data_IF_262124560130
#
_entry.id   IF_262124560130
#
_cell.length_a   1.000
_cell.length_b   1.000
_cell.length_c   1.000
_cell.angle_alpha   90.00
_cell.angle_beta   90.00
_cell.angle_gamma   90.00
#
_symmetry.space_group_name_H-M   'P 1'
#
loop_
_entity.id
_entity.type
_entity.pdbx_description
1 polymer ?
#
# COMPACT_ATOMS: atom_id res chain seq x y z
N UNK A 1 41.56 0.72 -83.46
CA UNK A 1 42.75 1.41 -84.47
C UNK A 1 43.41 1.48 -82.97
N UNK A 2 44.87 0.57 -83.64
CA UNK A 2 46.15 0.92 -83.70
C UNK A 2 46.60 1.49 -82.08
N UNK A 3 47.34 1.14 -81.38
CA UNK A 3 49.05 0.68 -81.32
C UNK A 3 49.79 1.88 -80.83
N UNK A 4 50.47 2.04 -79.71
CA UNK A 4 51.54 1.28 -79.76
C UNK A 4 51.78 2.01 -78.48
N UNK A 5 53.11 0.90 -77.11
CA UNK A 5 54.21 0.69 -77.34
C UNK A 5 55.06 1.87 -76.51
N UNK A 6 55.44 1.86 -75.45
CA UNK A 6 57.46 1.96 -75.66
C UNK A 6 57.67 2.39 -74.27
N UNK A 7 58.38 1.33 -73.30
CA UNK A 7 59.65 1.04 -72.88
C UNK A 7 60.48 2.13 -72.33
N UNK A 8 60.69 1.70 -71.19
CA UNK A 8 62.21 1.19 -70.86
C UNK A 8 62.87 2.40 -70.61
N UNK A 9 63.17 2.79 -68.79
CA UNK A 9 64.85 3.40 -68.66
C UNK A 9 64.88 2.67 -66.66
N UNK A 10 65.49 1.83 -66.75
CA UNK A 10 66.13 1.70 -65.28
C UNK A 10 66.78 2.94 -64.65
N UNK A 11 66.96 2.57 -63.56
CA UNK A 11 67.84 3.75 -63.11
C UNK A 11 68.03 3.07 -61.57
N UNK A 12 69.46 2.45 -61.04
CA UNK A 12 69.24 1.76 -59.58
C UNK A 12 69.70 3.04 -58.63
N UNK A 13 69.33 3.35 -57.89
CA UNK A 13 69.53 4.05 -56.71
C UNK A 13 70.20 3.00 -55.41
N UNK A 14 71.08 2.53 -54.75
CA UNK A 14 71.49 2.04 -53.39
C UNK A 14 71.72 2.61 -52.51
N UNK A 15 70.69 2.96 -51.63
CA UNK A 15 70.59 3.77 -50.76
C UNK A 15 70.40 2.26 -49.21
N UNK A 16 71.44 2.68 -48.45
CA UNK A 16 71.95 1.78 -47.10
C UNK A 16 71.06 1.52 -46.42
N UNK A 17 70.44 0.24 -45.96
CA UNK A 17 69.84 0.30 -45.21
C UNK A 17 70.16 0.15 -43.67
N UNK A 18 70.40 1.36 -42.48
CA UNK A 18 70.49 1.78 -41.41
C UNK A 18 69.97 0.44 -40.50
N UNK A 19 70.02 -0.57 -40.14
CA UNK A 19 69.25 -1.18 -39.55
C UNK A 19 68.99 -0.78 -37.80
N UNK A 20 67.70 -0.38 -38.08
CA UNK A 20 67.08 0.29 -36.50
C UNK A 20 66.64 -0.51 -35.82
N UNK A 21 67.30 -1.30 -34.72
CA UNK A 21 66.71 -2.24 -33.44
C UNK A 21 65.76 -2.02 -33.00
N UNK A 22 64.61 -2.89 -33.16
CA UNK A 22 63.70 -3.55 -32.66
C UNK A 22 63.68 -3.81 -31.24
N UNK A 23 63.26 -2.39 -30.36
CA UNK A 23 62.86 -2.61 -29.34
C UNK A 23 61.74 -3.51 -28.91
N UNK A 24 62.46 -4.77 -28.27
CA UNK A 24 61.19 -5.58 -27.82
C UNK A 24 60.69 -5.30 -26.74
N UNK A 25 58.95 -5.43 -27.23
CA UNK A 25 57.94 -4.98 -26.17
C UNK A 25 58.33 -6.06 -24.74
N UNK A 26 58.13 -5.37 -23.50
CA UNK A 26 58.54 -6.08 -22.58
C UNK A 26 57.04 -6.92 -22.31
N UNK A 27 57.76 -8.19 -22.43
CA UNK A 27 56.51 -9.40 -22.36
C UNK A 27 55.56 -9.12 -20.96
N UNK A 28 54.41 -8.47 -21.39
CA UNK A 28 53.63 -9.04 -19.74
C UNK A 28 54.02 -10.37 -19.28
N UNK A 29 54.15 -9.97 -17.75
CA UNK A 29 54.52 -10.99 -16.76
C UNK A 29 52.95 -11.79 -16.96
N UNK A 30 52.94 -12.84 -17.01
CA UNK A 30 51.22 -14.16 -16.53
C UNK A 30 50.99 -13.59 -15.39
N UNK A 31 49.62 -13.26 -15.18
CA UNK A 31 48.92 -13.39 -14.15
C UNK A 31 48.99 -14.53 -13.08
N UNK A 32 49.69 -14.26 -12.23
CA UNK A 32 49.81 -15.57 -10.99
C UNK A 32 48.38 -15.73 -10.46
N UNK A 33 47.86 -17.11 -10.85
CA UNK A 33 46.80 -17.33 -10.33
C UNK A 33 45.89 -17.11 -8.54
N UNK A 34 47.33 -16.22 -8.05
CA UNK A 34 46.87 -15.49 -7.01
C UNK A 34 45.75 -14.22 -6.97
N UNK A 35 46.23 -13.38 -8.42
CA UNK A 35 45.88 -12.02 -8.08
C UNK A 35 44.47 -12.26 -9.66
N UNK A 36 43.98 -13.75 -9.83
CA UNK A 36 42.40 -13.98 -9.98
C UNK A 36 41.52 -14.27 -9.14
N UNK A 37 42.18 -14.68 -7.59
CA UNK A 37 41.23 -15.12 -6.71
C UNK A 37 40.70 -13.69 -6.36
N UNK A 38 38.98 -13.67 -6.25
CA UNK A 38 38.51 -12.85 -6.01
C UNK A 38 38.43 -12.43 -4.20
N UNK A 39 38.61 -11.15 -3.91
CA UNK A 39 38.96 -10.62 -2.58
C UNK A 39 37.58 -11.47 -1.81
N UNK A 40 37.76 -11.91 -0.43
CA UNK A 40 37.28 -12.33 0.70
C UNK A 40 35.60 -11.73 0.66
N UNK A 41 35.65 -10.50 0.56
CA UNK A 41 35.16 -9.14 0.76
C UNK A 41 33.83 -9.39 -0.09
N UNK A 42 34.05 -9.73 -1.33
CA UNK A 42 33.40 -10.57 -2.78
C UNK A 42 32.58 -11.55 -2.26
N UNK A 43 33.30 -12.57 -1.80
CA UNK A 43 32.58 -13.77 -1.55
C UNK A 43 31.11 -13.53 -0.37
N UNK A 44 31.31 -12.49 0.61
CA UNK A 44 30.21 -12.29 1.65
C UNK A 44 29.08 -11.44 1.02
N UNK A 45 29.68 -10.19 0.14
CA UNK A 45 28.60 -9.65 -0.36
C UNK A 45 27.68 -10.39 -1.84
N UNK A 46 28.68 -11.10 -2.23
CA UNK A 46 27.82 -12.38 -2.93
C UNK A 46 26.75 -13.11 -2.69
N UNK A 47 27.69 -13.66 -1.51
CA UNK A 47 26.59 -14.23 -0.75
C UNK A 47 25.18 -13.77 -0.12
N UNK A 48 25.21 -12.64 0.43
CA UNK A 48 24.23 -11.56 1.06
C UNK A 48 23.12 -11.44 -0.52
N UNK A 49 23.84 -11.34 -1.17
CA UNK A 49 23.14 -10.64 -2.76
C UNK A 49 22.34 -11.93 -3.21
N UNK A 50 22.33 -13.12 -2.93
CA UNK A 50 21.80 -14.06 -3.32
C UNK A 50 20.59 -14.54 -2.26
N UNK A 51 21.04 -14.71 -0.90
CA UNK A 51 20.14 -14.32 0.15
C UNK A 51 18.72 -13.53 -0.12
N UNK A 52 19.46 -12.24 -0.20
CA UNK A 52 18.03 -11.47 -0.72
C UNK A 52 17.38 -11.04 -1.89
N UNK A 53 18.10 -12.02 -3.06
CA UNK A 53 17.57 -11.93 -4.12
C UNK A 53 16.31 -12.94 -3.75
N UNK A 54 17.24 -14.39 -3.27
CA UNK A 54 16.02 -15.19 -3.26
C UNK A 54 14.78 -14.99 -1.49
N UNK A 55 15.22 -14.28 -0.95
CA UNK A 55 13.96 -13.52 0.21
C UNK A 55 12.74 -12.77 -0.43
N UNK A 56 13.26 -11.51 -1.48
CA UNK A 56 12.62 -11.35 -2.51
C UNK A 56 11.88 -11.67 -3.23
N UNK A 57 12.80 -12.62 -3.91
CA UNK A 57 11.52 -13.74 -5.09
C UNK A 57 10.99 -14.36 -4.42
N UNK A 58 10.88 -14.78 -3.27
CA UNK A 58 10.06 -15.59 -2.42
C UNK A 58 8.88 -14.70 -1.81
N UNK A 59 9.01 -13.58 -1.04
CA UNK A 59 7.81 -12.82 -1.12
C UNK A 59 6.91 -12.48 -2.47
N UNK A 60 7.56 -12.06 -3.43
CA UNK A 60 6.95 -11.84 -4.58
C UNK A 60 6.17 -13.08 -5.23
N UNK A 61 6.76 -14.49 -5.03
CA UNK A 61 6.03 -15.43 -5.36
C UNK A 61 4.63 -15.28 -3.90
N UNK A 62 5.01 -15.33 -2.98
CA UNK A 62 3.80 -15.19 -2.04
C UNK A 62 2.73 -14.15 -2.32
N UNK A 63 2.91 -13.05 -3.20
CA UNK A 63 1.59 -11.85 -3.23
C UNK A 63 1.18 -12.87 -4.29
N UNK A 64 2.25 -13.57 -5.52
CA UNK A 64 1.15 -13.89 -6.46
C UNK A 64 0.23 -15.41 -6.40
N UNK A 65 0.39 -15.88 -4.94
CA UNK A 65 -0.51 -16.99 -5.03
C UNK A 65 -2.32 -16.50 -4.77
N UNK A 66 -2.52 -17.43 -5.16
CA UNK A 66 -4.80 -17.65 -5.08
C UNK A 66 -4.85 -17.37 -3.51
N UNK A 67 -5.79 -16.72 -3.49
CA UNK A 67 -6.45 -16.34 -2.05
C UNK A 67 -6.33 -17.73 -0.72
N UNK A 68 -6.97 -18.60 -1.21
CA UNK A 68 -6.57 -19.83 -1.10
C UNK A 68 -5.96 -20.22 -0.53
N UNK A 69 -4.89 -19.92 -0.62
CA UNK A 69 -3.47 -20.44 -0.65
C UNK A 69 -2.76 -19.20 0.58
N UNK A 70 -3.28 -18.15 0.52
CA UNK A 70 -2.98 -16.68 1.26
C UNK A 70 -2.94 -17.17 3.21
N UNK A 71 -3.65 -17.84 3.23
CA UNK A 71 -4.89 -18.00 4.37
C UNK A 71 -3.63 -18.71 5.55
N UNK A 72 -2.55 -19.38 5.13
CA UNK A 72 -1.54 -20.61 4.71
C UNK A 72 -0.79 -19.76 6.33
N UNK A 73 -0.05 -20.58 7.33
CA UNK A 73 0.73 -19.62 8.56
C UNK A 73 1.11 -18.94 8.20
N UNK A 74 1.67 -17.60 8.73
CA UNK A 74 2.32 -16.46 8.12
C UNK A 74 2.56 -16.00 6.84
N UNK A 75 1.56 -16.67 5.70
CA UNK A 75 1.73 -15.88 4.52
C UNK A 75 1.01 -14.86 4.54
N UNK A 76 -0.22 -14.43 5.33
CA UNK A 76 -0.72 -12.85 4.96
C UNK A 76 0.38 -12.30 5.64
N UNK A 77 1.31 -12.13 6.76
CA UNK A 77 1.90 -11.17 7.33
C UNK A 77 3.34 -11.09 6.65
N UNK A 78 3.47 -12.09 5.98
CA UNK A 78 4.58 -11.76 4.77
C UNK A 78 4.47 -11.11 3.55
N UNK A 79 2.82 -11.15 3.31
CA UNK A 79 2.04 -10.57 2.46
C UNK A 79 2.28 -8.92 2.36
N UNK A 80 1.90 -8.41 3.98
CA UNK A 80 1.74 -7.05 4.55
C UNK A 80 3.13 -6.93 4.70
N UNK A 81 3.70 -6.72 4.11
CA UNK A 81 5.59 -6.63 4.45
C UNK A 81 6.04 -6.38 2.24
N UNK A 82 5.07 -6.83 1.53
CA UNK A 82 5.75 -6.46 0.40
C UNK A 82 6.03 -4.70 -0.37
N UNK A 83 6.00 -4.04 0.10
CA UNK A 83 6.78 -3.32 -0.71
C UNK A 83 8.11 -2.68 0.17
N UNK A 84 8.01 -3.45 1.31
CA UNK A 84 9.71 -4.02 1.67
C UNK A 84 10.34 -4.75 1.22
N UNK A 85 9.72 -5.55 0.53
CA UNK A 85 10.93 -6.38 0.00
C UNK A 85 11.16 -6.04 -1.31
N UNK A 86 10.39 -5.07 -2.15
CA UNK A 86 11.01 -4.03 -2.88
C UNK A 86 12.49 -3.78 -3.06
N UNK A 87 12.38 -3.08 -1.96
CA UNK A 87 13.76 -2.04 -1.08
C UNK A 87 14.73 -3.68 -1.28
N UNK A 88 14.45 -4.57 -0.22
CA UNK A 88 15.46 -5.62 -0.08
C UNK A 88 15.93 -5.93 -1.57
N UNK A 89 15.09 -6.36 -2.32
CA UNK A 89 15.51 -6.86 -3.71
C UNK A 89 16.07 -5.14 -4.58
N UNK A 90 16.22 -4.05 -4.27
CA UNK A 90 17.09 -3.57 -4.87
C UNK A 90 18.48 -3.41 -4.16
N UNK A 91 18.57 -3.49 -2.74
CA UNK A 91 20.05 -3.99 -2.22
C UNK A 91 20.19 -4.98 -2.42
N UNK A 92 19.91 -6.12 -3.01
CA UNK A 92 20.24 -7.31 -3.55
C UNK A 92 21.22 -7.21 -4.69
N UNK A 93 20.05 -6.55 -5.52
CA UNK A 93 20.67 -5.85 -7.00
C UNK A 93 21.67 -5.50 -6.68
N UNK A 94 22.22 -4.52 -6.24
CA UNK A 94 23.21 -3.34 -5.74
C UNK A 94 24.38 -4.42 -5.45
N UNK A 95 24.29 -5.26 -4.57
CA UNK A 95 25.10 -6.26 -3.89
C UNK A 95 25.37 -7.07 -4.74
N UNK A 96 24.35 -7.52 -5.97
CA UNK A 96 24.71 -8.03 -6.83
C UNK A 96 25.72 -8.22 -8.05
N UNK A 97 25.81 -6.65 -8.15
CA UNK A 97 26.60 -5.64 -9.31
C UNK A 97 27.62 -5.95 -8.88
N UNK A 98 28.12 -5.47 -7.45
CA UNK A 98 29.51 -5.68 -6.77
C UNK A 98 30.34 -6.60 -6.92
N UNK A 99 29.38 -7.68 -6.53
CA UNK A 99 29.72 -8.86 -6.19
C UNK A 99 29.91 -9.67 -7.45
N UNK A 100 29.23 -9.24 -8.57
CA UNK A 100 29.09 -9.84 -10.12
C UNK A 100 28.38 -11.16 -9.94
N UNK A 101 27.38 -11.31 -9.28
CA UNK A 101 26.40 -12.85 -9.27
C UNK A 101 25.70 -12.21 -10.52
N UNK A 102 25.28 -12.59 -11.38
CA UNK A 102 24.72 -12.50 -12.65
C UNK A 102 23.24 -12.94 -12.07
N UNK A 103 23.25 -14.14 -11.80
CA UNK A 103 22.04 -15.02 -11.30
C UNK A 103 21.14 -14.16 -10.54
N UNK A 104 21.77 -13.86 -9.43
CA UNK A 104 21.02 -12.94 -8.41
C UNK A 104 20.38 -11.69 -8.81
N UNK A 105 21.30 -11.01 -9.84
CA UNK A 105 20.64 -10.04 -10.52
C UNK A 105 20.33 -9.73 -11.15
N UNK A 106 19.93 -11.10 -12.17
CA UNK A 106 18.81 -11.22 -12.73
C UNK A 106 17.16 -11.42 -12.11
N UNK A 107 17.42 -12.45 -10.63
CA UNK A 107 16.64 -12.29 -9.82
C UNK A 107 15.76 -11.49 -9.58
N UNK A 108 16.54 -10.66 -8.94
CA UNK A 108 16.56 -9.29 -8.27
C UNK A 108 15.55 -8.50 -9.12
N UNK A 109 16.15 -7.96 -10.31
CA UNK A 109 15.62 -7.33 -11.37
C UNK A 109 13.92 -7.65 -11.49
N UNK A 110 14.02 -9.04 -11.82
CA UNK A 110 12.61 -9.45 -12.37
C UNK A 110 11.38 -9.32 -10.85
N UNK A 111 11.95 -9.76 -10.00
CA UNK A 111 11.45 -9.31 -8.73
C UNK A 111 11.43 -7.67 -8.36
N UNK A 112 12.18 -6.89 -8.48
CA UNK A 112 11.90 -5.57 -8.16
C UNK A 112 11.26 -5.10 -9.37
N UNK A 113 11.00 -5.44 -10.59
CA UNK A 113 10.07 -4.78 -11.85
C UNK A 113 8.63 -5.55 -11.50
N UNK A 114 8.23 -6.77 -11.08
CA UNK A 114 6.86 -7.06 -10.75
C UNK A 114 6.55 -6.31 -9.51
N UNK A 115 7.42 -6.53 -8.56
CA UNK A 115 7.09 -5.37 -7.33
C UNK A 115 6.48 -3.60 -7.82
N UNK A 116 7.60 -2.91 -8.50
CA UNK A 116 6.90 -1.85 -9.01
C UNK A 116 6.08 -1.85 -9.96
N UNK A 117 5.96 -2.67 -10.89
CA UNK A 117 4.51 -2.70 -11.51
C UNK A 117 3.33 -2.58 -10.68
N UNK A 118 3.29 -4.01 -9.56
CA UNK A 118 2.04 -3.59 -8.73
C UNK A 118 1.98 -2.83 -7.73
N UNK A 119 3.02 -1.68 -7.89
CA UNK A 119 2.44 -0.93 -6.48
C UNK A 119 2.94 0.84 -7.22
N UNK A 120 3.09 0.87 -8.39
CA UNK A 120 2.95 2.13 -9.23
C UNK A 120 1.52 2.98 -9.24
N UNK A 121 0.83 2.39 -8.54
CA UNK A 121 -0.53 2.79 -9.13
C UNK A 121 -1.01 3.60 -7.76
N UNK A 122 0.14 3.10 -6.34
CA UNK A 122 -0.26 4.03 -5.80
C UNK A 122 0.19 5.23 -5.93
N UNK A 123 1.42 5.91 -6.71
CA UNK A 123 2.02 7.01 -6.79
C UNK A 123 1.72 7.06 -8.04
N UNK A 124 0.43 7.27 -8.73
CA UNK A 124 -0.19 7.62 -10.34
C UNK A 124 -1.71 7.47 -10.12
N UNK A 125 -1.97 8.47 -10.03
CA UNK A 125 -3.82 9.03 -9.71
C UNK A 125 -4.20 8.75 -11.09
N UNK A 126 -5.38 7.61 -11.50
CA UNK A 126 -6.38 7.55 -12.24
C UNK A 126 -7.38 8.22 -11.91
N UNK A 127 -7.70 8.95 -11.09
CA UNK A 127 -9.39 9.36 -11.43
C UNK A 127 -8.45 10.92 -9.84
N UNK A 128 -8.32 11.92 -10.09
CA UNK A 128 -7.57 12.83 -9.46
C UNK A 128 -8.73 13.92 -9.07
N UNK A 129 -9.12 13.96 -7.58
CA UNK A 129 -9.54 14.44 -7.15
C UNK A 129 -10.42 15.98 -7.53
N UNK A 130 -11.38 16.73 -8.09
CA UNK A 130 -11.42 18.01 -8.63
C UNK A 130 -11.19 19.17 -7.57
N UNK A 131 -10.57 20.09 -8.07
CA UNK A 131 -10.85 21.25 -7.36
C UNK A 131 -12.07 21.55 -6.91
N UNK A 132 -12.69 21.02 -6.98
CA UNK A 132 -14.29 21.74 -5.91
C UNK A 132 -14.33 21.02 -5.00
N UNK A 133 -13.73 19.71 -4.86
CA UNK A 133 -13.50 18.85 -3.48
C UNK A 133 -12.16 19.04 -3.01
N UNK A 134 -10.90 19.66 -3.17
CA UNK A 134 -10.61 20.61 -2.17
C UNK A 134 -11.28 22.01 -1.88
N UNK A 135 -11.70 22.53 -2.02
CA UNK A 135 -12.30 23.80 -1.96
C UNK A 135 -13.23 23.54 -1.06
N UNK A 136 -14.22 22.36 -0.76
CA UNK A 136 -14.87 22.05 -0.39
C UNK A 136 -14.39 21.75 1.17
N UNK A 137 -13.45 21.22 1.02
CA UNK A 137 -13.17 20.83 2.73
C UNK A 137 -11.99 21.55 3.54
N UNK A 138 -12.12 23.00 2.44
CA UNK A 138 -10.60 23.75 2.59
C UNK A 138 -11.29 24.79 3.31
N UNK A 139 -12.83 25.33 4.40
CA UNK A 139 -13.45 25.92 4.80
C UNK A 139 -13.17 25.58 6.11
N UNK A 140 -14.29 26.51 7.32
CA UNK A 140 -13.71 26.31 8.58
C UNK A 140 -14.49 25.38 9.09
N UNK A 141 -15.86 25.26 8.50
CA UNK A 141 -16.85 24.16 8.85
C UNK A 141 -17.43 23.61 7.60
N UNK A 142 -17.42 21.93 8.54
CA UNK A 142 -17.76 20.39 6.86
C UNK A 142 -19.08 21.06 6.78
N UNK A 143 -19.42 21.59 4.81
CA UNK A 143 -20.33 21.49 4.25
C UNK A 143 -21.07 20.24 3.90
N UNK A 144 -22.13 19.81 5.09
CA UNK A 144 -22.84 18.40 4.52
C UNK A 144 -24.09 18.90 3.68
N UNK A 145 -23.77 19.88 2.79
CA UNK A 145 -24.73 19.87 1.61
C UNK A 145 -24.49 19.35 0.73
N UNK A 146 -22.84 19.08 0.28
CA UNK A 146 -22.57 18.86 -1.42
C UNK A 146 -21.72 17.40 -1.45
N UNK A 147 -21.77 16.88 -2.93
CA UNK A 147 -21.17 15.91 -2.67
C UNK A 147 -19.81 15.32 -2.43
N UNK A 148 -18.82 16.09 -1.62
CA UNK A 148 -18.19 15.91 -1.35
C UNK A 148 -17.80 15.55 0.23
N UNK A 149 -17.05 14.73 1.04
CA UNK A 149 -16.69 14.73 2.51
C UNK A 149 -14.99 14.06 2.97
N UNK A 150 -15.12 14.91 3.89
CA UNK A 150 -13.92 14.81 4.74
C UNK A 150 -14.21 13.04 5.65
N UNK A 151 -13.76 12.67 5.22
CA UNK A 151 -13.92 10.94 6.13
C UNK A 151 -12.85 10.34 6.73
N UNK A 152 -13.28 10.05 8.10
CA UNK A 152 -11.63 9.10 8.81
C UNK A 152 -12.12 7.81 9.56
N UNK A 153 -11.40 7.28 9.58
CA UNK A 153 -11.18 5.34 10.01
C UNK A 153 -10.00 5.39 11.28
N UNK A 154 -10.34 4.60 12.29
CA UNK A 154 -9.53 4.58 13.65
C UNK A 154 -9.60 3.57 13.99
N UNK A 155 -8.75 2.36 13.75
CA UNK A 155 -8.75 1.36 15.34
C UNK A 155 -8.60 1.68 16.34
N UNK A 156 -9.40 2.09 17.32
CA UNK A 156 -9.25 2.46 18.93
C UNK A 156 -8.98 1.41 19.86
N UNK A 157 -8.18 0.22 19.40
CA UNK A 157 -7.40 -0.74 20.20
C UNK A 157 -8.25 -0.71 21.68
N UNK A 158 -9.18 -1.69 21.26
CA UNK A 158 -10.32 -1.72 22.24
C UNK A 158 -10.65 -0.66 23.48
N UNK A 159 -10.95 0.36 22.66
CA UNK A 159 -11.18 1.42 23.66
C UNK A 159 -10.39 2.10 24.34
N UNK A 160 -8.98 2.05 24.27
CA UNK A 160 -7.80 2.78 24.86
C UNK A 160 -6.98 3.88 23.94
N UNK A 161 -7.93 4.46 22.60
CA UNK A 161 -7.07 5.47 22.04
C UNK A 161 -7.73 7.00 22.89
N UNK A 162 -7.05 7.86 22.84
CA UNK A 162 -7.65 8.98 23.23
C UNK A 162 -8.57 9.53 22.66
N UNK A 163 -9.79 9.73 23.83
CA UNK A 163 -11.37 10.16 22.96
C UNK A 163 -10.80 11.82 22.76
N UNK A 164 -10.12 12.46 23.24
CA UNK A 164 -10.26 14.05 23.15
C UNK A 164 -9.44 13.84 21.69
N UNK A 165 -8.55 13.44 21.80
CA UNK A 165 -7.48 13.89 20.57
C UNK A 165 -8.10 13.29 19.18
N UNK A 166 -9.36 12.73 19.11
CA UNK A 166 -10.05 11.92 18.21
C UNK A 166 -10.80 13.16 18.15
N UNK A 167 -11.40 13.66 18.88
CA UNK A 167 -12.80 14.83 18.72
C UNK A 167 -11.92 16.39 18.24
N UNK A 168 -10.95 16.43 18.73
CA UNK A 168 -9.77 17.97 18.19
C UNK A 168 -9.15 17.16 16.38
N UNK A 169 -9.27 15.80 16.37
CA UNK A 169 -9.14 15.71 15.01
C UNK A 169 -9.94 15.97 14.06
N UNK A 170 -11.10 15.27 14.66
CA UNK A 170 -12.47 15.55 13.44
C UNK A 170 -12.46 16.96 13.95
N UNK A 171 -12.42 17.69 14.50
CA UNK A 171 -12.52 18.91 14.34
C UNK A 171 -12.03 20.31 13.33
N UNK A 172 -10.61 19.60 13.94
CA UNK A 172 -9.74 20.59 13.10
C UNK A 172 -9.37 19.38 11.65
N UNK A 173 -9.52 18.69 11.50
CA UNK A 173 -9.56 17.92 9.97
C UNK A 173 -11.28 18.10 9.10
N UNK A 174 -12.11 18.71 9.69
CA UNK A 174 -13.89 18.85 9.63
C UNK A 174 -14.01 17.49 8.78
N UNK A 175 -13.66 16.54 9.49
CA UNK A 175 -14.25 14.93 9.21
C UNK A 175 -16.10 15.58 9.33
N UNK A 176 -16.55 14.56 8.66
CA UNK A 176 -18.05 14.35 8.43
C UNK A 176 -18.72 13.12 8.79
N UNK A 177 -17.50 12.19 8.32
CA UNK A 177 -18.17 10.47 8.41
C UNK A 177 -17.14 9.94 9.49
N UNK A 178 -17.44 9.32 10.41
CA UNK A 178 -15.77 8.69 11.32
C UNK A 178 -16.91 7.32 11.39
N UNK A 179 -15.70 6.41 11.03
CA UNK A 179 -15.49 4.85 11.21
C UNK A 179 -14.97 4.60 12.59
N UNK A 180 -15.08 3.44 13.46
CA UNK A 180 -14.18 3.52 14.72
C UNK A 180 -14.33 2.05 14.99
N UNK A 181 -13.43 1.14 14.73
CA UNK A 181 -13.46 -0.09 15.23
C UNK A 181 -12.55 -0.62 16.58
N UNK A 182 -12.91 -1.72 17.42
CA UNK A 182 -12.83 -1.97 18.85
C UNK A 182 -13.17 -0.81 19.78
N UNK A 183 -14.40 -0.36 19.41
CA UNK A 183 -15.40 0.43 20.05
C UNK A 183 -16.03 -0.55 21.60
N UNK A 184 -15.50 0.09 23.06
CA UNK A 184 -16.18 -0.04 23.86
C UNK A 184 -17.44 0.44 24.49
N UNK A 185 -18.49 0.32 25.47
CA UNK A 185 -19.05 0.95 26.10
C UNK A 185 -18.67 1.96 26.68
N UNK A 186 -17.50 1.56 27.65
CA UNK A 186 -16.50 2.31 28.26
C UNK A 186 -16.02 3.98 27.48
N UNK A 187 -15.83 3.45 26.05
CA UNK A 187 -14.57 3.62 25.04
C UNK A 187 -15.78 5.05 24.60
N UNK A 188 -17.04 4.14 24.26
CA UNK A 188 -17.88 5.31 23.55
C UNK A 188 -18.35 6.71 24.33
N UNK A 189 -18.67 6.05 25.87
CA UNK A 189 -19.30 7.33 26.56
C UNK A 189 -17.54 8.19 26.67
N UNK A 190 -16.42 7.80 26.95
CA UNK A 190 -15.42 8.78 27.18
C UNK A 190 -15.06 9.98 25.90
N UNK A 191 -15.84 9.09 24.50
CA UNK A 191 -15.68 10.08 22.91
C UNK A 191 -17.25 10.97 23.05
N UNK A 192 -18.12 10.91 24.02
CA UNK A 192 -19.28 11.84 24.15
C UNK A 192 -18.46 12.98 25.10
N UNK A 193 -18.43 12.38 26.33
CA UNK A 193 -18.05 13.45 27.41
C UNK A 193 -16.72 14.50 26.86
N UNK A 194 -15.44 13.70 25.19
CA UNK A 194 -14.95 14.01 25.12
C UNK A 194 -15.90 15.45 24.04
N UNK A 195 -17.25 15.55 23.87
CA UNK A 195 -18.02 16.25 22.77
C UNK A 195 -17.97 16.21 21.89
N UNK A 196 -17.91 14.53 21.07
CA UNK A 196 -17.50 13.78 19.70
C UNK A 196 -19.27 14.67 19.06
N UNK A 197 -20.49 14.71 20.04
CA UNK A 197 -21.72 15.10 19.62
C UNK A 197 -22.15 16.22 19.32
N UNK A 198 -20.97 17.43 19.46
CA UNK A 198 -21.02 18.99 18.91
C UNK A 198 -20.60 18.78 17.17
N UNK A 199 -19.89 17.65 16.55
CA UNK A 199 -19.40 17.85 15.24
C UNK A 199 -20.06 16.72 14.81
N UNK A 200 -20.21 15.40 14.95
CA UNK A 200 -20.56 14.38 14.47
C UNK A 200 -22.19 13.69 15.31
N UNK A 201 -23.48 14.14 15.39
CA UNK A 201 -24.42 14.11 16.54
C UNK A 201 -25.24 13.27 16.17
N UNK A 202 -25.02 12.52 14.68
CA UNK A 202 -25.98 10.67 14.74
C UNK A 202 -24.81 9.75 14.28
N UNK A 203 -24.96 9.07 15.02
CA UNK A 203 -24.28 7.64 15.81
C UNK A 203 -24.98 6.56 14.93
N UNK A 204 -24.00 5.16 14.66
CA UNK A 204 -25.03 4.15 15.11
C UNK A 204 -23.62 3.00 15.29
N UNK A 205 -23.82 2.83 17.02
CA UNK A 205 -22.84 2.04 17.06
C UNK A 205 -23.08 0.93 17.63
N UNK A 206 -22.50 -0.51 17.36
CA UNK A 206 -22.55 -1.93 17.54
C UNK A 206 -21.38 -2.10 18.71
N UNK A 207 -21.17 -1.19 20.27
CA UNK A 207 -20.32 -1.66 20.96
C UNK A 207 -20.19 -2.96 21.56
N UNK A 208 -18.95 -3.58 21.61
CA UNK A 208 -18.57 -4.59 22.73
C UNK A 208 -17.31 -4.93 23.33
N UNK A 209 -17.59 -5.48 24.42
CA UNK A 209 -16.44 -5.82 25.04
C UNK A 209 -15.30 -6.45 24.10
N UNK A 210 -13.96 -6.32 24.25
CA UNK A 210 -12.75 -6.88 23.62
C UNK A 210 -12.45 -6.06 21.65
N UNK A 211 -12.46 -6.83 20.85
CA UNK A 211 -11.83 -6.38 19.27
C UNK A 211 -13.41 -6.22 18.22
N UNK A 212 -14.94 -6.80 18.85
CA UNK A 212 -15.72 -6.78 17.97
C UNK A 212 -16.88 -5.47 17.90
N UNK A 213 -16.87 -4.67 18.92
CA UNK A 213 -17.55 -3.49 18.38
C UNK A 213 -16.80 -2.65 17.67
N UNK A 214 -17.98 -1.75 17.09
CA UNK A 214 -17.79 -1.00 15.97
C UNK A 214 -18.50 0.17 15.91
N UNK A 215 -18.54 1.48 15.31
CA UNK A 215 -19.75 2.84 15.62
C UNK A 215 -18.95 3.28 13.87
N UNK A 216 -20.15 4.03 13.35
CA UNK A 216 -20.19 5.04 12.78
C UNK A 216 -21.15 6.15 13.53
N UNK A 217 -19.87 7.20 12.78
CA UNK A 217 -20.75 8.70 13.44
C UNK A 217 -20.70 9.08 12.39
N UNK A 218 -21.71 10.31 12.18
CA UNK A 218 -21.92 11.38 11.25
C UNK A 218 -22.20 12.83 11.58
N UNK A 219 -21.85 13.41 10.29
CA UNK A 219 -22.66 14.95 10.59
C UNK A 219 -23.68 15.21 10.20
N UNK A 220 -24.37 14.45 9.90
CA UNK A 220 -26.21 14.63 8.86
C UNK A 220 -26.35 13.32 9.47
N UNK A 221 -27.78 13.44 9.05
CA UNK A 221 -28.43 11.98 9.83
C UNK A 221 -28.41 10.45 8.75
N UNK A 222 -28.34 9.69 9.98
CA UNK A 222 -27.68 8.46 9.46
C UNK A 222 -29.62 8.05 9.12
N UNK A 223 -29.68 7.49 7.69
CA UNK A 223 -30.81 6.96 7.40
C UNK A 223 -30.92 5.29 7.70
N UNK A 224 -31.64 4.72 7.64
CA UNK A 224 -32.08 3.34 7.48
C UNK A 224 -30.19 2.86 8.20
N UNK A 225 -30.26 2.36 9.95
CA UNK A 225 -29.10 2.61 10.50
C UNK A 225 -29.45 0.94 10.45
N UNK A 226 -28.21 0.23 10.56
CA UNK A 226 -28.28 -1.39 10.93
C UNK A 226 -26.91 -1.82 12.00
N UNK A 227 -27.07 -2.51 12.09
CA UNK A 227 -26.28 -2.96 13.60
C UNK A 227 -25.21 -3.84 13.00
N UNK A 228 -25.29 -4.61 11.78
CA UNK A 228 -24.35 -5.04 10.84
C UNK A 228 -24.58 -5.24 9.27
N UNK A 229 -24.08 -4.78 8.36
CA UNK A 229 -24.26 -4.70 7.06
C UNK A 229 -23.85 -6.25 6.20
N UNK A 230 -22.89 -6.33 6.60
CA UNK A 230 -22.32 -7.58 6.24
C UNK A 230 -22.69 -9.07 6.77
N UNK A 231 -23.00 -9.13 7.76
CA UNK A 231 -23.19 -10.46 8.64
C UNK A 231 -22.25 -10.88 8.80
N UNK A 232 -20.69 -10.28 9.40
CA UNK A 232 -19.70 -11.03 9.01
C UNK A 232 -19.49 -11.60 10.32
N UNK A 233 -18.68 -12.69 10.48
CA UNK A 233 -17.81 -13.90 11.82
C UNK A 233 -16.86 -13.08 12.14
N UNK A 234 -16.52 -11.90 12.10
CA UNK A 234 -15.29 -11.07 12.44
C UNK A 234 -15.60 -10.33 13.69
N UNK A 235 -16.39 -9.21 13.02
CA UNK A 235 -16.91 -8.15 14.17
C UNK A 235 -18.65 -7.49 13.75
N UNK A 236 -19.03 -6.79 14.67
CA UNK A 236 -20.21 -5.93 14.20
C UNK A 236 -19.89 -4.73 12.76
N UNK A 237 -20.22 -4.28 11.95
CA UNK A 237 -20.23 -3.90 11.09
C UNK A 237 -21.33 -2.71 10.64
N UNK A 238 -21.36 -2.32 11.68
CA UNK A 238 -22.69 -0.61 11.51
C UNK A 238 -22.52 0.02 10.37
N UNK A 239 -23.68 0.40 9.86
CA UNK A 239 -24.01 1.19 8.63
C UNK A 239 -25.30 2.32 8.91
N UNK A 240 -24.94 3.01 7.65
CA UNK A 240 -26.03 4.10 7.48
C UNK A 240 -25.93 4.64 6.26
N UNK A 241 -26.65 5.33 5.74
CA UNK A 241 -27.13 5.55 4.64
C UNK A 241 -26.92 7.27 5.16
N UNK A 242 -26.21 8.09 4.66
CA UNK A 242 -25.72 9.73 4.29
C UNK A 242 -26.00 10.03 3.27
N UNK A 243 -26.89 11.16 3.20
CA UNK A 243 -27.40 12.18 1.87
C UNK A 243 -26.27 13.02 1.78
N UNK A 244 -25.36 13.02 0.31
CA UNK A 244 -24.48 13.78 0.40
C UNK A 244 -24.52 14.61 -1.09
N UNK A 245 -25.18 15.93 -1.13
CA UNK A 245 -25.69 16.54 -1.83
C UNK A 245 -26.52 15.67 -3.01
N UNK A 246 -27.27 15.13 -2.59
CA UNK A 246 -28.89 14.42 -2.95
C UNK A 246 -28.28 13.04 -3.41
N UNK A 247 -26.96 12.66 -3.08
CA UNK A 247 -27.25 11.29 -3.42
C UNK A 247 -26.47 10.52 -2.27
N UNK A 248 -27.77 9.28 -2.00
CA UNK A 248 -27.67 8.64 -0.97
C UNK A 248 -26.24 7.70 -0.74
N UNK A 249 -25.47 7.75 0.11
CA UNK A 249 -24.34 7.00 0.04
C UNK A 249 -24.36 5.96 1.42
N UNK A 250 -24.17 4.43 1.57
CA UNK A 250 -24.36 4.05 2.26
C UNK A 250 -22.61 3.53 2.71
N UNK A 251 -22.50 4.15 4.11
CA UNK A 251 -21.19 3.95 4.81
C UNK A 251 -21.31 3.00 5.60
N UNK A 252 -20.32 2.24 5.69
CA UNK A 252 -19.76 0.61 6.31
C UNK A 252 -18.66 1.09 7.39
N UNK A 253 -18.41 0.83 8.53
CA UNK A 253 -18.09 0.32 9.26
C UNK A 253 -17.21 -0.91 9.80
N UNK A 254 -16.44 -1.39 8.99
CA UNK A 254 -15.26 -2.26 9.08
C UNK A 254 -14.45 -2.73 9.99
N UNK A 255 -14.33 -4.29 9.93
CA UNK A 255 -13.27 -4.69 11.02
C UNK A 255 -13.42 -6.34 10.90
N UNK A 256 -12.23 -6.55 10.20
CA UNK A 256 -12.28 -8.13 10.04
C UNK A 256 -11.00 -9.07 10.88
N UNK A 257 -11.39 -9.80 10.69
CA UNK A 257 -10.58 -10.70 11.97
C UNK A 257 -9.15 -10.85 11.10
N UNK A 258 -7.91 -10.19 12.90
CA UNK A 258 -6.45 -9.95 12.15
C UNK A 258 -5.72 -11.78 12.01
N UNK A 259 -4.89 -11.52 11.19
CA UNK A 259 -4.32 -12.66 10.47
C UNK A 259 -3.21 -13.01 11.59
N UNK A 260 -3.73 -13.69 12.63
CA UNK A 260 -2.61 -13.99 13.99
C UNK A 260 -3.07 -15.51 13.83
N UNK A 261 -2.05 -16.08 14.69
CA UNK A 261 -1.17 -18.03 14.79
C UNK A 261 -3.02 -18.16 15.66
N UNK A 262 -3.59 -19.43 14.90
CA UNK A 262 -4.69 -19.74 15.04
C UNK A 262 -6.39 -18.99 14.49
N UNK A 263 -5.91 -18.14 13.71
CA UNK A 263 -7.18 -17.06 13.11
C UNK A 263 -6.78 -17.09 11.43
N UNK A 264 -6.05 -17.66 10.98
CA UNK A 264 -5.69 -17.48 9.46
C UNK A 264 -6.79 -17.97 8.45
N UNK A 265 -7.43 -19.07 8.77
CA UNK A 265 -9.18 -19.33 7.74
C UNK A 265 -9.99 -18.36 8.03
N UNK A 266 -10.13 -17.48 9.20
CA UNK A 266 -11.03 -17.28 9.88
C UNK A 266 -10.70 -15.00 9.37
N UNK A 267 -9.46 -15.16 9.35
CA UNK A 267 -9.24 -13.86 8.50
C UNK A 267 -9.71 -13.91 6.83
N UNK A 268 -9.53 -15.18 6.36
CA UNK A 268 -9.95 -15.25 4.89
C UNK A 268 -11.15 -14.83 5.04
N UNK A 269 -11.67 -15.85 5.73
CA UNK A 269 -13.23 -15.79 5.87
C UNK A 269 -14.21 -14.36 5.78
N UNK A 270 -13.80 -13.52 6.74
CA UNK A 270 -14.19 -12.37 7.38
C UNK A 270 -13.88 -11.79 5.87
N UNK A 271 -13.03 -11.37 4.66
CA UNK A 271 -12.52 -10.78 3.66
C UNK A 271 -13.69 -11.33 3.05
N UNK A 272 -13.83 -12.90 2.88
CA UNK A 272 -14.76 -13.64 1.89
C UNK A 272 -16.03 -13.22 2.32
N UNK A 273 -16.27 -12.94 3.15
CA UNK A 273 -17.63 -12.22 3.52
C UNK A 273 -17.89 -10.95 3.18
N UNK A 274 -17.28 -10.13 2.93
CA UNK A 274 -17.04 -8.61 2.50
C UNK A 274 -17.27 -8.80 0.92
N UNK A 275 -16.69 -9.44 0.41
CA UNK A 275 -16.60 -9.80 -1.13
C UNK A 275 -18.08 -10.17 -1.65
N UNK A 276 -19.04 -10.68 -1.00
CA UNK A 276 -20.57 -11.09 -1.07
C UNK A 276 -20.84 -9.58 -1.20
N UNK A 277 -20.43 -8.33 -0.55
CA UNK A 277 -20.94 -7.22 -0.92
C UNK A 277 -20.79 -6.78 -2.73
N UNK A 278 -20.24 -7.05 -3.21
CA UNK A 278 -20.50 -7.13 -4.61
C UNK A 278 -21.73 -6.77 -5.59
N UNK A 279 -22.10 -8.05 -5.47
CA UNK A 279 -23.98 -8.19 -5.46
C UNK A 279 -24.69 -7.43 -4.98
N UNK A 280 -24.25 -6.60 -3.99
CA UNK A 280 -25.33 -5.71 -3.37
C UNK A 280 -25.57 -4.30 -4.18
N UNK A 281 -26.42 -4.20 -4.96
CA UNK A 281 -26.83 -3.30 -5.94
C UNK A 281 -27.86 -2.18 -5.99
N UNK A 282 -28.34 -2.36 -4.85
CA UNK A 282 -29.19 -1.51 -4.32
C UNK A 282 -28.95 -0.09 -3.17
N UNK A 283 -27.73 0.07 -3.04
CA UNK A 283 -27.04 0.91 -2.36
C UNK A 283 -25.85 1.35 -3.29
N UNK A 284 -25.22 2.45 -3.40
CA UNK A 284 -23.84 2.68 -3.53
C UNK A 284 -23.04 3.06 -1.96
N UNK A 285 -21.64 2.49 -1.77
CA UNK A 285 -21.14 2.13 -0.78
C UNK A 285 -19.61 2.76 -0.78
N UNK A 286 -19.36 3.20 1.09
CA UNK A 286 -18.22 3.56 1.34
C UNK A 286 -17.78 2.48 2.47
N UNK A 287 -16.85 1.95 2.38
CA UNK A 287 -16.40 1.24 3.52
C UNK A 287 -15.23 1.64 4.00
N UNK A 288 -14.94 2.03 5.53
CA UNK A 288 -14.17 3.00 6.39
C UNK A 288 -13.69 1.83 7.41
N UNK A 289 -12.48 1.05 7.38
CA UNK A 289 -11.80 0.16 8.65
C UNK A 289 -10.82 -0.12 8.26
N UNK A 290 -10.60 -1.07 9.51
CA UNK A 290 -9.49 -1.89 9.75
C UNK A 290 -10.01 -3.68 8.76
N UNK A 291 -9.08 -3.75 7.81
CA UNK A 291 -9.20 -5.08 6.79
C UNK A 291 -8.32 -5.91 7.39
N UNK A 292 -7.58 -5.53 8.03
CA UNK A 292 -6.57 -6.67 8.23
C UNK A 292 -6.01 -7.10 7.69
N UNK A 293 -6.00 -6.78 6.05
CA UNK A 293 -5.12 -7.02 4.94
C UNK A 293 -4.79 -5.61 4.09
N UNK A 294 -3.29 -5.72 3.49
CA UNK A 294 -2.80 -4.79 2.52
C UNK A 294 -3.90 -5.06 1.21
N UNK A 295 -3.34 -4.05 0.20
CA UNK A 295 -3.91 -4.19 -1.02
C UNK A 295 -3.12 -5.45 -1.50
N UNK A 296 -2.03 -6.04 -1.09
CA UNK A 296 -0.96 -6.88 -1.52
C UNK A 296 -1.87 -8.36 -1.53
N UNK A 297 -3.00 -8.46 -0.23
CA UNK A 297 -3.29 -9.63 0.01
C UNK A 297 -4.45 -9.87 -1.43
N UNK A 298 -4.38 -11.49 -1.87
CA UNK A 298 -5.26 -11.62 -3.35
C UNK A 298 -7.02 -11.45 -2.27
N UNK A 299 -7.41 -11.97 -0.96
CA UNK A 299 -8.14 -11.84 -0.28
C UNK A 299 -9.29 -10.33 -0.22
N UNK A 300 -8.66 -9.94 -0.33
CA UNK A 300 -8.77 -8.12 0.36
C UNK A 300 -8.80 -7.21 -1.51
N UNK A 301 -8.27 -7.89 -2.34
CA UNK A 301 -8.90 -7.50 -3.68
C UNK A 301 -9.21 -8.09 -4.92
N UNK A 302 -10.01 -9.78 -3.97
CA UNK A 302 -11.40 -10.39 -4.51
C UNK A 302 -12.46 -9.25 -4.07
N UNK A 303 -12.39 -9.07 -3.08
CA UNK A 303 -13.14 -8.06 -2.35
C UNK A 303 -13.65 -6.49 -3.23
N UNK A 304 -12.49 -6.10 -3.32
CA UNK A 304 -13.02 -5.52 -4.31
C UNK A 304 -13.13 -5.53 -5.79
N UNK A 305 -12.91 -6.62 -6.43
CA UNK A 305 -13.14 -7.13 -7.64
C UNK A 305 -13.10 -6.21 -8.88
N UNK A 306 -13.97 -5.80 -9.35
CA UNK A 306 -14.11 -4.69 -10.35
C UNK A 306 -14.98 -3.42 -10.00
N UNK A 307 -15.97 -3.52 -9.17
CA UNK A 307 -16.49 -2.61 -8.58
C UNK A 307 -16.08 -1.48 -7.13
N UNK A 308 -15.38 -2.39 -6.61
CA UNK A 308 -15.14 -1.30 -5.53
C UNK A 308 -13.58 -0.36 -5.86
N UNK A 309 -13.11 0.44 -5.24
CA UNK A 309 -11.58 1.13 -5.22
C UNK A 309 -11.16 1.27 -4.12
N UNK A 310 -9.79 1.08 -3.59
CA UNK A 310 -9.29 1.57 -2.77
C UNK A 310 -8.95 3.24 -2.57
N UNK A 311 -9.32 3.97 -1.86
CA UNK A 311 -8.73 5.42 -1.99
C UNK A 311 -7.49 5.66 -1.77
N UNK A 312 -6.62 5.00 -1.21
CA UNK A 312 -5.17 5.53 -1.27
C UNK A 312 -4.48 5.27 -2.79
N UNK A 313 -4.97 3.85 -3.69
CA UNK A 313 -4.38 3.47 -4.79
C UNK A 313 -4.85 4.90 -5.83
N UNK A 314 -6.02 4.30 -6.09
CA UNK A 314 -6.87 5.61 -6.81
C UNK A 314 -6.45 6.91 -6.87
N UNK A 315 -6.38 7.12 -5.79
CA UNK A 315 -6.08 8.72 -5.81
C UNK A 315 -4.37 9.27 -6.07
N UNK A 316 -3.36 7.98 -6.35
CA UNK A 316 -1.84 8.17 -6.40
C UNK A 316 -0.89 8.65 -5.23
N UNK A 317 -1.80 8.80 -4.29
CA UNK A 317 -0.94 9.49 -2.76
C UNK A 317 0.20 8.97 -2.62
N UNK A 318 0.11 7.42 -2.78
CA UNK A 318 1.56 6.83 -2.26
C UNK A 318 0.75 5.49 -1.12
N UNK A 319 1.69 4.82 -0.27
CA UNK A 319 1.14 4.19 0.74
C UNK A 319 0.79 4.90 1.98
N UNK A 320 -0.61 4.73 2.31
CA UNK A 320 -1.12 4.92 3.97
C UNK A 320 -0.42 3.73 4.66
N UNK A 321 0.88 3.51 5.41
CA UNK A 321 1.16 2.63 6.70
C UNK A 321 0.59 2.89 7.81
N UNK A 322 -0.19 2.31 7.95
CA UNK A 322 -1.41 2.89 9.10
C UNK A 322 -0.78 2.03 10.96
N UNK A 323 -0.28 0.29 10.74
CA UNK A 323 -0.16 -0.07 11.57
C UNK A 323 1.47 -0.95 11.59
N UNK A 324 2.16 -0.89 12.63
CA UNK A 324 1.86 -0.97 13.84
C UNK A 324 2.46 0.73 14.51
N UNK A 325 1.99 1.73 15.55
CA UNK A 325 2.17 2.58 15.96
C UNK A 325 2.93 2.45 17.24
N UNK A 326 2.47 1.51 18.09
CA UNK A 326 3.25 0.80 19.39
C UNK A 326 4.59 0.00 19.92
N UNK A 327 5.45 0.19 18.40
CA UNK A 327 6.62 -0.78 18.64
C UNK A 327 7.43 0.04 18.40
N UNK A 328 8.36 0.23 19.35
CA UNK A 328 9.11 0.97 19.58
C UNK A 328 10.36 0.04 18.77
N UNK A 329 11.27 1.19 18.03
CA UNK A 329 12.19 0.61 16.78
C UNK A 329 11.53 0.09 15.54
N UNK A 330 10.53 -0.15 15.68
CA UNK A 330 9.75 -1.00 14.21
C UNK A 330 9.01 0.10 13.89
N UNK A 331 9.14 0.80 12.58
CA UNK A 331 7.97 1.68 11.52
C UNK A 331 6.98 1.11 11.15
N UNK A 332 5.78 2.50 11.56
CA UNK A 332 4.52 2.05 10.67
C UNK A 332 4.81 1.28 8.80
N UNK A 333 4.46 -0.29 8.69
CA UNK A 333 4.74 -0.89 7.36
C UNK A 333 3.64 -1.48 7.18
N UNK A 334 2.65 -1.44 7.30
CA UNK A 334 1.31 -2.09 6.93
C UNK A 334 0.30 -1.06 6.66
N UNK A 335 -0.46 -0.66 5.69
CA UNK A 335 -1.49 -0.41 5.36
C UNK A 335 -2.89 -1.48 5.56
N UNK A 336 -2.83 -1.37 6.42
CA UNK A 336 -4.63 -2.36 6.63
C UNK A 336 -5.59 -1.32 6.90
N UNK A 337 -5.29 -0.65 7.28
CA UNK A 337 -6.91 0.56 7.69
C UNK A 337 -7.13 1.18 5.99
N UNK A 338 -8.40 1.09 5.70
CA UNK A 338 -8.60 1.26 4.06
C UNK A 338 -9.81 2.38 4.23
N UNK A 339 -10.22 3.38 3.27
CA UNK A 339 -11.20 3.75 2.96
C UNK A 339 -11.33 3.26 0.80
N UNK A 340 -12.60 2.64 1.01
CA UNK A 340 -12.90 2.04 -0.18
C UNK A 340 -13.96 2.32 -0.54
N UNK A 341 -13.72 3.16 -1.79
CA UNK A 341 -15.38 3.61 -2.41
C UNK A 341 -15.62 2.76 -3.47
N UNK A 342 -17.34 2.64 -3.86
CA UNK A 342 -17.87 2.46 -4.87
C UNK A 342 -17.54 2.62 -6.31
N UNK A 343 -17.63 2.45 -7.72
CA UNK A 343 -17.49 2.89 -8.83
C UNK A 343 -18.45 4.01 -9.29
N UNK A 344 -17.45 4.98 -9.42
CA UNK A 344 -18.25 6.23 -9.87
C UNK A 344 -17.70 7.25 -8.78
N UNK A 345 -17.01 7.06 -8.05
CA UNK A 345 -16.69 7.63 -7.26
C UNK A 345 -15.09 8.29 -7.11
N UNK A 346 -14.62 9.40 -6.89
CA UNK A 346 -13.53 9.32 -6.31
C UNK A 346 -13.05 10.14 -5.12
N UNK A 347 -11.25 9.76 -4.68
CA UNK A 347 -11.09 9.97 -3.18
C UNK A 347 -9.91 10.52 -3.41
N UNK A 348 -9.02 11.38 -2.69
CA UNK A 348 -7.75 11.59 -2.50
C UNK A 348 -7.29 12.54 -1.20
N UNK A 349 -5.95 13.58 -0.68
CA UNK A 349 -5.92 14.01 0.09
C UNK A 349 -5.88 12.98 1.39
N UNK A 350 -5.40 11.75 0.96
CA UNK A 350 -4.83 10.86 1.57
C UNK A 350 -4.45 11.31 3.19
N UNK A 351 -4.38 11.37 3.90
CA UNK A 351 -3.27 11.60 5.79
C UNK A 351 -3.24 10.37 5.96
N UNK A 352 -2.82 9.86 7.29
CA UNK A 352 -1.69 9.31 8.21
C UNK A 352 -1.55 9.87 9.62
N UNK A 353 -2.53 10.01 10.48
CA UNK A 353 -2.50 10.85 11.66
C UNK A 353 -2.33 9.49 12.63
N UNK A 354 -1.12 9.60 13.87
CA UNK A 354 -1.09 9.12 15.07
C UNK A 354 -1.90 9.64 16.33
N UNK A 355 -2.65 9.28 16.65
CA UNK A 355 -3.70 9.44 17.98
C UNK A 355 -3.07 8.45 18.75
N UNK A 356 -2.76 9.03 20.29
CA UNK A 356 -2.14 8.19 21.21
C UNK A 356 -3.01 6.93 21.71
N UNK A 357 -2.60 5.93 22.34
CA UNK A 357 -3.55 5.23 23.02
C UNK A 357 -3.96 3.96 22.38
N UNK A 358 -3.79 4.10 20.34
CA UNK A 358 -3.83 2.43 20.00
C UNK A 358 -2.39 2.36 19.20
N UNK A 359 -2.56 1.24 18.52
CA UNK A 359 -1.71 0.38 17.15
C UNK A 359 -1.85 1.13 16.58
N UNK A 360 -2.75 1.30 16.30
CA UNK A 360 -2.77 1.95 14.77
C UNK A 360 -2.94 3.34 14.27
N UNK A 361 -2.89 4.14 13.08
CA UNK A 361 -3.01 5.16 13.02
C UNK A 361 -4.34 5.60 12.04
N UNK A 362 -5.18 6.86 12.67
CA UNK A 362 -5.99 7.21 11.65
C UNK A 362 -5.96 7.27 10.56
N UNK A 363 -6.73 6.95 9.49
CA UNK A 363 -6.92 7.43 8.14
C UNK A 363 -7.83 8.42 7.66
N UNK A 364 -7.61 9.03 7.39
CA UNK A 364 -8.40 10.50 6.86
C UNK A 364 -8.01 10.68 5.20
N UNK A 365 -9.41 10.61 4.50
CA UNK A 365 -9.65 10.69 2.81
C UNK A 365 -10.44 11.60 2.61
N UNK A 366 -10.68 12.21 1.33
CA UNK A 366 -11.36 13.04 1.01
C UNK A 366 -12.68 12.92 0.54
N UNK A 367 -13.47 12.55 -0.23
CA UNK A 367 -14.23 11.52 -1.51
C UNK A 367 -15.29 12.24 -2.02
N UNK A 368 -15.33 12.15 -3.32
CA UNK A 368 -16.50 12.76 -4.14
C UNK A 368 -17.26 11.86 -4.42
N UNK A 369 -18.57 11.94 -4.81
CA UNK A 369 -19.75 10.83 -4.83
C UNK A 369 -20.18 11.00 -6.08
N UNK A 370 -20.25 12.48 -6.46
CA UNK A 370 -20.71 12.79 -7.96
C UNK A 370 -20.24 11.37 -8.81
N UNK A 371 -21.17 11.30 -9.72
CA UNK A 371 -20.94 10.34 -10.92
C UNK A 371 -20.34 11.09 -11.84
N UNK A 372 -18.88 10.57 -12.15
CA UNK A 372 -18.07 11.16 -13.22
C UNK A 372 -18.34 10.79 -14.73
#
# INVERSE_FOLDING_TARGET
MARATSANKRNAYRGKRTAAAAKSRPSAKPYTKEQLKPHKKHRFLGFLACVFALLTLFATAARALPADLQELPYVPILISATPWFMLLGLIALLLAIVSRKILAALIAIAAVALNGYWQYPFFYSTTPLPQAAHNAVAYNEANTSDAFARVMTFNVYKGQADAQSIVETVRDQRVEVLALQETTDGFVKKLKDAGIERYLPYSNISSSDGVYGNGLWSATPLAQPVDDEVNSSASFMPAGTVDMGGNSIRFVSVHTTAPVPGYWRQWKRSLDELGLMQSHTDNRYIFMGDFNATYDHAPFREFLGTRFYDAARISGHGFTFSWPTNRPGLPMFAGIDHVVVDQGMTAGQCKVVKIAGSDHAALLVTVDVMQS
#
